data_IF_434557165655
#
_entry.id   IF_434557165655
#
_cell.length_a   1.000
_cell.length_b   1.000
_cell.length_c   1.000
_cell.angle_alpha   90.00
_cell.angle_beta   90.00
_cell.angle_gamma   90.00
#
_symmetry.space_group_name_H-M   'P 1'
#
loop_
_entity.id
_entity.type
_entity.pdbx_description
1 polymer ?
#
# COMPACT_ATOMS: atom_id res chain seq x y z
N UNK A 1 21.72 7.84 -8.37
CA UNK A 1 20.80 7.82 -9.60
C UNK A 1 21.34 7.84 -10.87
N UNK A 2 22.35 8.55 -10.95
CA UNK A 2 22.73 8.21 -12.82
C UNK A 2 23.32 7.13 -12.84
N UNK A 3 23.95 5.93 -12.04
CA UNK A 3 23.97 4.56 -12.45
C UNK A 3 23.22 3.64 -13.22
N UNK A 4 21.87 3.63 -12.03
CA UNK A 4 21.04 2.46 -11.87
C UNK A 4 20.19 3.08 -13.22
N UNK A 5 20.07 4.16 -13.71
CA UNK A 5 19.42 4.61 -15.28
C UNK A 5 20.02 4.26 -16.64
N UNK A 6 21.07 4.75 -15.94
CA UNK A 6 22.04 4.03 -17.49
C UNK A 6 21.82 2.93 -17.94
N UNK A 7 21.58 1.51 -17.47
CA UNK A 7 21.24 0.06 -17.74
C UNK A 7 19.94 -0.37 -18.24
N UNK A 8 19.11 0.50 -18.33
CA UNK A 8 17.93 0.29 -19.39
C UNK A 8 17.92 0.44 -20.48
N UNK A 9 19.12 0.23 -21.05
CA UNK A 9 19.43 0.06 -22.64
C UNK A 9 18.79 -0.99 -23.97
N UNK A 10 17.21 -1.10 -23.86
CA UNK A 10 16.87 -1.82 -24.96
C UNK A 10 17.84 -1.84 -25.95
N UNK A 11 18.27 -3.14 -26.42
CA UNK A 11 18.90 -3.54 -28.09
C UNK A 11 18.71 -2.25 -28.98
N UNK A 12 17.80 -1.21 -28.67
CA UNK A 12 17.62 -0.18 -30.21
C UNK A 12 18.04 1.14 -29.79
N UNK A 13 19.14 1.24 -30.20
CA UNK A 13 20.02 2.52 -30.54
C UNK A 13 19.35 4.16 -30.61
N UNK A 14 19.07 4.38 -29.90
CA UNK A 14 18.21 5.76 -29.61
C UNK A 14 18.68 6.55 -30.19
N UNK A 15 17.67 6.96 -31.50
CA UNK A 15 17.89 8.35 -32.17
C UNK A 15 18.41 9.26 -31.35
N UNK A 16 18.79 10.26 -32.11
CA UNK A 16 19.22 11.57 -31.27
C UNK A 16 18.02 12.33 -30.70
N UNK A 17 17.35 12.55 -31.40
CA UNK A 17 15.25 12.64 -30.83
C UNK A 17 15.47 12.32 -29.57
N UNK A 18 15.15 10.74 -29.78
CA UNK A 18 14.70 9.98 -28.63
C UNK A 18 16.07 10.20 -27.35
N UNK A 19 16.98 10.58 -27.34
CA UNK A 19 17.74 10.80 -26.26
C UNK A 19 17.03 12.23 -25.64
N UNK A 20 17.29 13.13 -26.76
CA UNK A 20 17.06 14.58 -26.46
C UNK A 20 15.80 14.71 -25.53
N UNK A 21 14.51 13.90 -25.90
CA UNK A 21 12.77 13.87 -25.01
C UNK A 21 13.76 13.19 -23.94
N UNK A 22 14.73 11.76 -23.87
CA UNK A 22 14.93 11.81 -22.65
C UNK A 22 15.08 12.10 -21.43
N UNK A 23 16.48 13.11 -22.14
CA UNK A 23 17.10 13.36 -21.12
C UNK A 23 16.40 14.81 -21.02
N UNK A 24 15.57 15.62 -21.13
CA UNK A 24 14.29 16.72 -21.09
C UNK A 24 13.37 16.36 -20.62
N UNK A 25 12.99 15.21 -20.08
CA UNK A 25 12.00 14.63 -19.39
C UNK A 25 13.17 14.41 -18.03
N UNK A 26 13.88 13.68 -18.09
CA UNK A 26 14.55 13.28 -16.48
C UNK A 26 15.37 14.47 -16.31
N UNK A 27 15.54 15.44 -16.86
CA UNK A 27 16.16 16.97 -15.80
C UNK A 27 14.69 17.37 -15.59
N UNK A 28 14.06 17.36 -15.90
CA UNK A 28 12.31 17.87 -15.51
C UNK A 28 12.01 17.10 -14.36
N UNK A 29 12.28 15.86 -14.35
CA UNK A 29 11.90 15.44 -13.11
C UNK A 29 12.48 15.25 -12.07
N UNK A 30 13.66 15.51 -12.46
CA UNK A 30 14.66 15.49 -11.22
C UNK A 30 14.73 17.42 -10.76
N UNK A 31 14.80 17.60 -11.55
CA UNK A 31 13.85 19.33 -10.70
C UNK A 31 13.04 19.58 -10.23
N UNK A 32 12.13 18.46 -10.44
CA UNK A 32 10.57 18.46 -9.39
C UNK A 32 10.85 18.03 -8.53
N UNK A 33 11.42 17.00 -8.09
CA UNK A 33 11.82 15.91 -7.24
C UNK A 33 13.38 15.52 -7.01
N UNK A 34 13.67 16.70 -6.40
CA UNK A 34 15.14 16.85 -6.52
C UNK A 34 15.28 16.27 -4.50
N UNK A 35 14.22 16.97 -3.98
CA UNK A 35 14.41 17.39 -2.55
C UNK A 35 14.28 15.76 -1.87
N UNK A 36 15.09 15.92 -0.91
CA UNK A 36 15.11 14.34 -0.02
C UNK A 36 13.57 13.85 0.35
N UNK A 37 12.73 14.67 0.86
CA UNK A 37 11.64 14.52 1.30
C UNK A 37 10.91 13.77 -0.22
N UNK A 38 10.53 14.21 -0.91
CA UNK A 38 9.62 13.88 -2.59
C UNK A 38 11.08 12.75 -2.59
N UNK A 39 12.21 12.51 -2.64
CA UNK A 39 12.71 11.15 -3.03
C UNK A 39 12.04 10.01 -1.85
N UNK A 40 12.06 10.20 -0.40
CA UNK A 40 11.48 9.51 0.20
C UNK A 40 9.89 8.93 0.10
N UNK A 41 9.22 9.88 -0.34
CA UNK A 41 7.65 9.65 -0.59
C UNK A 41 7.66 8.72 -1.65
N UNK A 42 8.16 9.09 -2.79
CA UNK A 42 8.27 8.62 -4.09
C UNK A 42 8.49 6.33 -3.48
N UNK A 43 10.15 6.77 -2.81
CA UNK A 43 10.29 5.26 -2.76
C UNK A 43 9.05 4.60 -1.41
N UNK A 44 8.45 5.24 -1.00
CA UNK A 44 7.31 4.93 0.19
C UNK A 44 6.27 4.79 -0.64
N UNK A 45 5.75 5.17 -1.41
CA UNK A 45 4.17 5.36 -2.25
C UNK A 45 4.57 3.71 -3.38
N UNK A 46 5.73 4.02 -4.17
CA UNK A 46 6.29 2.94 -5.09
C UNK A 46 6.53 1.67 -4.36
N UNK A 47 6.69 1.68 -3.08
CA UNK A 47 6.68 0.06 -2.63
C UNK A 47 5.37 0.13 -2.44
N UNK A 48 4.53 0.57 -1.36
CA UNK A 48 3.05 0.34 -1.23
C UNK A 48 1.81 0.08 -1.92
N UNK A 49 2.61 0.74 -3.60
CA UNK A 49 1.43 0.87 -4.61
C UNK A 49 2.33 -0.91 -5.38
N UNK A 50 1.58 -1.90 -5.69
CA UNK A 50 1.92 -3.42 -6.60
C UNK A 50 2.26 -3.07 -7.95
N UNK A 51 1.73 -1.80 -8.39
CA UNK A 51 1.52 -1.35 -9.48
C UNK A 51 2.34 -0.74 -9.82
N UNK A 52 3.13 0.07 -9.10
CA UNK A 52 4.72 0.60 -9.58
C UNK A 52 5.82 -0.28 -9.21
N UNK A 53 6.61 -0.36 -10.04
CA UNK A 53 7.93 -0.90 -10.26
C UNK A 53 9.11 -0.47 -8.72
N UNK A 54 9.48 -1.15 -8.10
CA UNK A 54 10.82 -0.96 -6.98
C UNK A 54 12.31 -1.62 -7.83
N UNK A 55 12.13 -1.44 -8.73
CA UNK A 55 13.69 -2.22 -9.48
C UNK A 55 14.67 -0.86 -9.36
N UNK A 56 14.52 0.41 -9.32
CA UNK A 56 14.90 1.64 -9.17
C UNK A 56 14.93 1.96 -7.53
N UNK A 57 14.64 1.26 -6.54
CA UNK A 57 14.76 1.49 -5.10
C UNK A 57 16.41 0.38 -5.04
N UNK A 58 17.39 1.10 -4.11
CA UNK A 58 17.98 0.23 -3.81
C UNK A 58 17.68 -0.93 -2.57
N UNK A 59 18.44 -1.75 -2.86
CA UNK A 59 18.55 -2.56 -1.22
C UNK A 59 18.32 -2.82 0.09
N UNK A 60 19.23 -1.12 0.44
CA UNK A 60 18.89 -0.56 1.38
C UNK A 60 17.44 0.29 2.19
N UNK A 61 17.65 0.69 0.74
CA UNK A 61 15.62 2.07 0.95
C UNK A 61 14.51 0.81 1.09
N UNK A 62 14.55 -0.28 0.28
CA UNK A 62 13.75 -0.99 0.57
C UNK A 62 14.05 -2.15 2.11
N UNK A 63 14.65 -2.46 2.54
CA UNK A 63 14.77 -2.70 4.08
C UNK A 63 14.43 -1.43 5.10
N UNK A 64 15.15 -0.49 4.78
CA UNK A 64 14.38 0.82 5.07
C UNK A 64 12.91 1.21 5.65
N UNK A 65 12.44 1.49 4.66
CA UNK A 65 10.84 1.20 4.02
C UNK A 65 10.26 0.39 4.56
N UNK A 66 10.86 -1.20 4.29
CA UNK A 66 10.10 -2.02 5.17
C UNK A 66 10.31 -2.29 6.79
N UNK A 67 10.85 -1.82 7.38
CA UNK A 67 10.92 -1.80 8.60
C UNK A 67 10.16 -1.11 8.96
N UNK A 68 9.70 0.24 8.30
CA UNK A 68 9.12 1.70 8.72
C UNK A 68 8.08 1.39 8.60
N UNK A 69 7.36 0.50 7.53
CA UNK A 69 5.93 -0.24 7.06
C UNK A 69 5.47 -0.71 8.26
N UNK A 70 6.29 -1.74 8.92
CA UNK A 70 6.31 -3.00 9.85
C UNK A 70 5.95 -1.80 11.25
N UNK A 71 6.57 -1.01 11.88
CA UNK A 71 5.89 -0.36 13.15
C UNK A 71 5.45 0.74 13.25
N UNK A 72 5.18 1.23 11.66
CA UNK A 72 3.68 1.80 11.84
C UNK A 72 2.24 0.95 11.53
N UNK A 73 2.21 -0.34 11.22
CA UNK A 73 1.21 -1.14 11.19
C UNK A 73 1.03 -1.61 12.29
N UNK A 74 2.37 -2.17 13.36
CA UNK A 74 1.70 -2.46 14.54
C UNK A 74 1.52 -1.23 15.58
N UNK A 75 1.67 -0.11 15.21
CA UNK A 75 1.06 1.19 16.21
C UNK A 75 -0.41 1.61 16.15
N UNK A 76 -0.81 1.25 14.57
CA UNK A 76 -1.83 1.23 14.52
C UNK A 76 -3.09 0.32 14.86
N UNK A 77 -2.14 -0.91 15.12
CA UNK A 77 -2.82 -2.12 15.72
C UNK A 77 -2.72 -1.26 17.83
N UNK A 78 -1.96 -1.08 18.17
CA UNK A 78 -1.83 -0.83 19.15
C UNK A 78 -2.91 0.23 19.74
N UNK A 79 -3.02 1.11 18.74
CA UNK A 79 -3.91 2.12 19.10
C UNK A 79 -5.45 1.85 18.99
N UNK A 80 -5.62 0.67 17.92
CA UNK A 80 -6.98 0.51 17.68
C UNK A 80 -7.48 -0.27 19.45
N UNK A 81 -6.58 -1.21 20.27
CA UNK A 81 -6.97 -2.00 20.86
C UNK A 81 -7.26 -0.63 22.13
N UNK A 82 -7.22 0.34 22.47
CA UNK A 82 -7.87 0.95 23.22
C UNK A 82 -8.70 1.02 23.59
N UNK A 83 -9.79 0.68 24.84
CA UNK A 83 -11.09 1.07 24.78
C UNK A 83 -11.66 2.30 24.51
N UNK A 84 -11.85 2.76 23.74
CA UNK A 84 -12.56 3.99 23.50
C UNK A 84 -13.73 4.53 24.42
N UNK A 85 -13.47 4.08 26.05
CA UNK A 85 -14.54 5.11 26.82
C UNK A 85 -14.79 6.84 26.54
N UNK A 86 -15.60 6.82 25.84
CA UNK A 86 -16.44 7.65 26.25
C UNK A 86 -18.12 8.02 25.22
N UNK A 87 -18.75 7.60 26.02
CA UNK A 87 -20.10 7.64 25.69
C UNK A 87 -20.24 9.00 25.76
N UNK A 88 -21.36 9.82 24.65
CA UNK A 88 -21.70 11.05 24.82
C UNK A 88 -22.87 10.50 23.91
N UNK A 89 -24.15 10.26 24.75
CA UNK A 89 -25.48 10.44 24.27
C UNK A 89 -25.84 11.57 23.48
N UNK A 90 -26.45 11.25 21.86
CA UNK A 90 -26.82 11.93 21.25
C UNK A 90 -28.52 11.52 21.43
N UNK A 91 -29.09 12.67 22.29
CA UNK A 91 -30.76 12.22 22.21
C UNK A 91 -31.42 12.50 20.92
N UNK A 92 -32.27 11.18 20.47
CA UNK A 92 -33.24 11.47 19.01
C UNK A 92 -34.47 12.52 19.14
N UNK A 93 -34.84 12.69 18.11
CA UNK A 93 -36.71 12.74 18.58
C UNK A 93 -37.13 12.13 17.36
N UNK A 94 -38.40 11.33 17.32
CA UNK A 94 -39.35 11.36 16.91
C UNK A 94 -39.42 10.08 16.00
N UNK A 95 -40.50 9.17 15.20
CA UNK A 95 -41.88 8.79 16.44
C UNK A 95 -41.98 7.41 15.80
N UNK A 96 -42.82 6.13 16.60
CA UNK A 96 -43.72 5.25 16.04
C UNK A 96 -43.62 4.38 16.17
N UNK A 97 -43.56 3.48 16.74
CA UNK A 97 -44.95 2.16 16.75
C UNK A 97 -43.98 0.80 16.08
N UNK A 98 -43.56 -0.55 17.31
CA UNK A 98 -44.23 -1.46 16.52
C UNK A 98 -44.07 -2.70 15.92
N UNK A 99 -43.15 -3.50 15.36
CA UNK A 99 -43.58 -5.47 15.35
C UNK A 99 -42.39 -6.25 16.00
N UNK A 100 -42.20 -6.93 15.99
CA UNK A 100 -41.50 -8.59 16.10
C UNK A 100 -40.73 -8.92 14.88
N UNK A 101 -39.88 -9.32 15.15
CA UNK A 101 -39.35 -10.47 14.38
C UNK A 101 -37.80 -10.79 14.55
N UNK A 102 -37.34 -11.36 15.18
CA UNK A 102 -35.62 -11.83 15.47
C UNK A 102 -35.94 -12.68 14.30
N UNK A 103 -35.81 -12.68 13.10
CA UNK A 103 -35.37 -13.82 12.50
C UNK A 103 -34.18 -14.74 12.62
N UNK A 104 -33.69 -15.80 13.23
CA UNK A 104 -31.97 -16.30 13.62
C UNK A 104 -31.18 -16.99 11.99
N UNK A 105 -31.05 -16.08 11.10
CA UNK A 105 -30.26 -16.27 9.89
C UNK A 105 -29.24 -17.19 10.74
N UNK A 106 -29.41 -18.49 10.24
CA UNK A 106 -28.12 -19.59 10.40
C UNK A 106 -26.76 -19.54 9.48
N UNK A 107 -25.80 -19.08 10.21
CA UNK A 107 -24.26 -18.91 10.09
C UNK A 107 -23.72 -20.22 9.09
N UNK A 108 -23.70 -19.89 7.94
CA UNK A 108 -22.82 -21.17 7.29
C UNK A 108 -21.46 -20.66 7.79
N UNK A 109 -20.51 -21.64 8.20
CA UNK A 109 -19.19 -21.80 8.33
C UNK A 109 -18.37 -22.25 7.27
N UNK A 110 -17.61 -21.07 7.15
CA UNK A 110 -16.67 -21.42 5.82
C UNK A 110 -15.88 -22.73 5.92
N UNK A 111 -15.98 -23.35 6.88
CA UNK A 111 -14.88 -24.35 7.63
C UNK A 111 -14.74 -25.54 6.52
N UNK A 112 -16.10 -25.66 5.77
CA UNK A 112 -16.14 -26.88 4.40
C UNK A 112 -15.03 -26.56 3.48
N UNK A 113 -14.32 -25.65 3.35
CA UNK A 113 -13.38 -25.64 2.20
C UNK A 113 -11.84 -26.23 3.15
N UNK A 114 -11.92 -26.70 4.27
CA UNK A 114 -10.45 -27.22 4.64
C UNK A 114 -10.92 -28.45 4.79
N UNK A 115 -11.55 -29.38 4.18
CA UNK A 115 -10.96 -30.90 3.81
C UNK A 115 -10.15 -31.21 3.46
N UNK A 116 -9.13 -31.62 4.21
CA UNK A 116 -7.72 -32.01 4.24
C UNK A 116 -7.97 -33.71 3.55
N UNK A 117 -7.34 -33.42 2.36
CA UNK A 117 -8.01 -34.84 1.95
C UNK A 117 -6.26 -35.26 2.25
N UNK A 118 -6.25 -36.12 3.43
CA UNK A 118 -5.43 -37.25 4.16
C UNK A 118 -5.22 -38.06 3.11
N UNK A 119 -4.48 -38.52 2.13
CA UNK A 119 -4.16 -39.27 1.49
C UNK A 119 -2.73 -39.86 1.96
N UNK A 120 -3.67 -40.95 3.65
CA UNK A 120 -2.48 -41.82 3.72
C UNK A 120 -2.41 -42.92 3.00
N UNK A 121 -0.94 -43.14 2.97
CA UNK A 121 -0.29 -43.91 2.40
C UNK A 121 -0.56 -45.53 2.27
#
# INVERSE_FOLDING_TARGET
MLEAYSSSQGKDEDTDLTKTIKSSILDYMNTKCSDPEDEELINMASFLDPRIRTQHLSQRDIMVIKARVVSSSREVELVSAMPSGSATSETSPESIEEAQSVSKKKRKSLGSFFKFTGIIL
#
